data_IF_163367631920
#
_entry.id   IF_163367631920
#
_cell.length_a   1.000
_cell.length_b   1.000
_cell.length_c   1.000
_cell.angle_alpha   90.00
_cell.angle_beta   90.00
_cell.angle_gamma   90.00
#
_symmetry.space_group_name_H-M   'P 1'
#
loop_
_entity.id
_entity.type
_entity.pdbx_description
1 polymer ?
#
# COMPACT_ATOMS: atom_id res chain seq x y z
N UNK A 1 24.52 8.56 -2.86
CA UNK A 1 23.93 9.11 -4.10
C UNK A 1 23.12 7.86 -4.71
N UNK A 2 24.47 6.71 -5.22
CA UNK A 2 24.57 5.57 -5.99
C UNK A 2 23.31 5.13 -5.10
N UNK A 3 23.58 4.51 -3.50
CA UNK A 3 22.81 3.49 -2.77
C UNK A 3 21.69 3.84 -2.53
N UNK A 4 21.04 5.56 -2.55
CA UNK A 4 19.55 5.80 -2.37
C UNK A 4 18.40 5.69 -3.16
N UNK A 5 19.54 6.05 -5.04
CA UNK A 5 18.92 5.48 -5.87
C UNK A 5 18.43 3.56 -6.30
N UNK A 6 19.58 3.33 -5.78
CA UNK A 6 19.19 1.97 -5.94
C UNK A 6 18.03 1.06 -4.89
N UNK A 7 18.22 1.59 -3.61
CA UNK A 7 17.08 1.48 -2.93
C UNK A 7 15.02 2.10 -3.11
N UNK A 8 15.52 3.06 -3.66
CA UNK A 8 14.23 3.81 -4.34
C UNK A 8 13.83 2.81 -4.92
N UNK A 9 14.67 2.56 -6.07
CA UNK A 9 14.11 1.70 -7.00
C UNK A 9 14.07 0.18 -6.55
N UNK A 10 14.61 -0.28 -5.77
CA UNK A 10 14.10 -1.64 -5.07
C UNK A 10 12.55 -1.28 -4.11
N UNK A 11 12.38 0.06 -3.82
CA UNK A 11 11.00 -0.03 -3.24
C UNK A 11 9.94 0.31 -4.17
N UNK A 12 10.38 0.92 -4.98
CA UNK A 12 9.19 0.96 -6.16
C UNK A 12 8.78 -0.33 -7.12
N UNK A 13 10.04 -0.77 -7.11
CA UNK A 13 9.95 -2.47 -7.87
C UNK A 13 8.90 -3.58 -6.81
N UNK A 14 9.04 -3.28 -5.54
CA UNK A 14 8.61 -3.75 -4.62
C UNK A 14 7.25 -3.72 -4.24
N UNK A 15 6.67 -2.07 -4.49
CA UNK A 15 5.57 -1.64 -4.49
C UNK A 15 4.45 -2.25 -5.69
N UNK A 16 5.39 -1.90 -6.90
CA UNK A 16 4.93 -2.19 -8.29
C UNK A 16 4.77 -3.92 -8.03
N UNK A 17 5.30 -4.67 -7.86
CA UNK A 17 4.91 -6.32 -7.65
C UNK A 17 3.67 -6.37 -7.16
N UNK A 18 3.80 -5.97 -5.25
CA UNK A 18 2.67 -5.98 -4.87
C UNK A 18 1.14 -5.69 -5.44
N UNK A 19 1.19 -4.30 -6.34
CA UNK A 19 -0.01 -3.49 -7.01
C UNK A 19 -0.19 -5.01 -8.17
N UNK A 20 1.23 -5.61 -8.64
CA UNK A 20 0.71 -6.55 -9.62
C UNK A 20 0.25 -7.52 -9.39
N UNK A 21 0.59 -8.18 -8.10
CA UNK A 21 0.24 -8.99 -7.69
C UNK A 21 -1.54 -9.05 -7.09
N UNK A 22 -1.88 -7.88 -6.82
CA UNK A 22 -3.28 -7.79 -6.13
C UNK A 22 -4.29 -7.65 -7.60
N UNK A 23 -4.00 -6.74 -8.32
CA UNK A 23 -4.49 -6.73 -9.74
C UNK A 23 -4.66 -8.36 -10.30
N UNK A 24 -3.48 -8.98 -10.70
CA UNK A 24 -3.72 -10.68 -10.97
C UNK A 24 -4.69 -11.42 -10.27
N UNK A 25 -4.83 -11.13 -8.86
CA UNK A 25 -5.77 -11.87 -8.26
C UNK A 25 -7.18 -11.70 -8.09
N UNK A 26 -7.60 -11.04 -9.36
CA UNK A 26 -8.83 -10.68 -9.58
C UNK A 26 -10.48 -10.33 -8.92
N UNK A 27 -9.45 -10.37 -7.38
CA UNK A 27 -10.54 -10.27 -6.48
C UNK A 27 -10.80 -8.61 -6.48
N UNK A 28 -11.93 -8.48 -6.79
CA UNK A 28 -12.41 -6.88 -6.46
C UNK A 28 -12.01 -6.85 -4.93
N UNK A 29 -11.17 -5.23 -4.82
CA UNK A 29 -10.42 -4.79 -3.71
C UNK A 29 -11.17 -4.77 -2.78
N UNK A 30 -11.93 -6.43 -1.92
CA UNK A 30 -12.27 -5.85 -0.02
C UNK A 30 -11.25 -6.25 0.23
N UNK A 31 -10.79 -5.50 0.92
CA UNK A 31 -9.60 -5.36 1.75
C UNK A 31 -10.42 -5.73 2.80
N UNK A 32 -9.99 -7.08 3.69
CA UNK A 32 -11.35 -7.58 4.55
C UNK A 32 -11.21 -6.03 5.84
N UNK A 33 -10.34 -5.54 5.74
CA UNK A 33 -10.17 -4.25 7.01
C UNK A 33 -11.00 -2.83 6.32
N UNK A 34 -11.39 -2.66 4.93
CA UNK A 34 -11.93 -2.12 4.55
C UNK A 34 -13.43 -2.19 4.89
N UNK A 35 -13.84 -1.37 5.39
CA UNK A 35 -15.16 -1.33 6.00
C UNK A 35 -16.06 -0.95 5.04
N UNK A 36 -17.15 -1.40 4.08
CA UNK A 36 -17.78 -1.12 3.15
C UNK A 36 -19.16 -1.76 3.87
N UNK A 37 -20.12 -0.39 4.38
CA UNK A 37 -21.44 -0.50 4.51
C UNK A 37 -22.81 -0.12 3.29
N UNK A 38 -22.96 -1.32 2.82
CA UNK A 38 -24.08 -1.02 1.70
C UNK A 38 -25.38 -1.15 2.38
N UNK A 39 -25.67 -0.41 2.55
CA UNK A 39 -27.49 -0.66 2.96
C UNK A 39 -28.53 0.20 1.83
N UNK A 40 -29.24 -0.56 1.09
CA UNK A 40 -30.41 0.14 -0.19
C UNK A 40 -29.13 0.98 -0.93
N UNK A 41 -29.52 1.85 -0.99
CA UNK A 41 -28.93 3.00 -2.29
C UNK A 41 -27.99 3.94 -1.92
N UNK A 42 -27.09 3.50 -0.67
CA UNK A 42 -26.15 3.86 0.31
C UNK A 42 -25.12 3.38 0.80
N UNK A 43 -23.80 3.52 -0.44
CA UNK A 43 -22.78 2.51 -0.03
C UNK A 43 -21.88 3.63 0.97
N UNK A 44 -21.11 3.17 1.89
CA UNK A 44 -20.38 4.14 2.85
C UNK A 44 -18.54 3.06 2.66
N UNK A 45 -18.57 3.63 1.78
CA UNK A 45 -16.90 3.06 1.94
C UNK A 45 -15.71 3.25 2.85
N UNK A 46 -15.01 3.10 4.05
CA UNK A 46 -14.31 3.40 5.00
C UNK A 46 -12.89 2.34 4.78
N UNK A 47 -11.59 2.95 3.91
CA UNK A 47 -10.67 2.68 3.69
C UNK A 47 -9.72 2.36 4.56
N UNK A 48 -9.30 1.45 5.77
CA UNK A 48 -8.87 2.14 6.71
C UNK A 48 -7.57 1.06 6.88
N UNK A 49 -7.63 0.07 5.83
CA UNK A 49 -6.47 -1.47 5.80
C UNK A 49 -5.83 -0.74 4.29
N UNK A 50 -6.76 -0.16 3.57
CA UNK A 50 -5.83 0.41 2.19
C UNK A 50 -4.88 2.22 2.97
N UNK A 51 -5.39 2.45 3.62
CA UNK A 51 -4.74 3.46 4.70
C UNK A 51 -3.90 3.17 5.72
N UNK A 52 -4.27 1.81 5.98
CA UNK A 52 -3.17 0.96 6.91
C UNK A 52 -1.80 0.72 6.28
N UNK A 53 -2.11 -0.24 5.04
CA UNK A 53 -1.07 -0.03 4.15
C UNK A 53 -0.12 0.83 3.53
N UNK A 54 -0.66 2.03 2.99
CA UNK A 54 -0.14 3.02 2.85
C UNK A 54 0.77 3.62 4.05
N UNK A 55 0.30 3.49 5.28
CA UNK A 55 0.84 4.47 6.93
C UNK A 55 2.25 2.96 6.93
N UNK A 56 2.19 1.78 6.91
CA UNK A 56 3.13 0.99 6.79
C UNK A 56 4.52 0.76 6.06
N UNK A 57 4.06 1.91 4.45
CA UNK A 57 5.01 1.44 3.79
C UNK A 57 5.80 2.94 3.73
N UNK A 58 5.22 4.25 4.08
CA UNK A 58 5.46 5.01 4.75
C UNK A 58 6.49 5.05 5.03
N UNK A 59 6.24 4.14 6.59
CA UNK A 59 6.85 4.46 7.20
C UNK A 59 8.20 3.79 7.66
N UNK A 60 8.42 2.51 7.22
CA UNK A 60 9.01 1.64 6.45
C UNK A 60 10.34 2.85 5.47
N UNK A 61 10.08 3.58 4.55
CA UNK A 61 10.77 4.26 4.01
C UNK A 61 11.25 5.25 5.06
N UNK A 62 10.28 6.17 5.56
CA UNK A 62 11.16 7.39 6.54
C UNK A 62 12.07 6.04 7.40
N UNK A 63 12.08 5.12 7.62
CA UNK A 63 12.53 4.52 8.67
C UNK A 63 14.02 4.22 8.14
N UNK A 64 13.92 3.46 6.90
CA UNK A 64 15.33 3.21 5.86
C UNK A 64 16.40 4.34 5.89
N UNK A 65 15.27 6.02 5.78
CA UNK A 65 15.81 7.05 5.46
C UNK A 65 16.71 7.45 6.26
N UNK A 66 16.25 7.82 7.77
CA UNK A 66 16.88 7.80 8.61
C UNK A 66 17.87 7.22 9.34
N UNK A 67 17.49 5.98 9.33
CA UNK A 67 18.77 4.51 9.63
C UNK A 67 20.33 4.53 8.60
N UNK A 68 20.75 5.17 7.60
CA UNK A 68 21.47 5.51 6.48
C UNK A 68 22.03 6.72 6.79
N UNK A 69 21.58 7.65 7.29
CA UNK A 69 22.09 9.07 8.19
C UNK A 69 22.95 8.65 8.80
#
# INVERSE_FOLDING_TARGET
>A
MAKTILFLGAVIFTLGLIFYAFEKTGMSYQNPLDFKFEKGNTKFYFPLGSSLLISIVLSLFFYFLNKWK
#
